data_IF_120484777663
#
_entry.id   IF_120484777663
#
_cell.length_a   1.000
_cell.length_b   1.000
_cell.length_c   1.000
_cell.angle_alpha   90.00
_cell.angle_beta   90.00
_cell.angle_gamma   90.00
#
_symmetry.space_group_name_H-M   'P 1'
#
loop_
_entity.id
_entity.type
_entity.pdbx_description
1 polymer ?
#
# COMPACT_ATOMS: atom_id res chain seq x y z
N UNK A 1 11.31 36.09 -11.76
CA UNK A 1 11.42 36.83 -13.06
C UNK A 1 12.93 36.01 -13.24
N UNK A 2 12.81 35.08 -14.74
CA UNK A 2 13.95 34.77 -15.15
C UNK A 2 14.99 35.69 -15.59
N UNK A 3 16.34 36.05 -15.57
CA UNK A 3 17.19 36.94 -15.73
C UNK A 3 17.83 36.92 -17.15
N UNK A 4 17.68 37.96 -17.58
CA UNK A 4 17.88 37.79 -19.00
C UNK A 4 18.89 37.79 -19.75
N UNK A 5 20.33 37.75 -18.99
CA UNK A 5 21.49 36.71 -18.48
C UNK A 5 21.66 35.40 -18.68
N UNK A 6 20.49 35.01 -18.04
CA UNK A 6 20.58 33.16 -18.15
C UNK A 6 20.53 33.22 -19.37
N UNK A 7 20.08 33.44 -20.69
CA UNK A 7 19.59 33.62 -21.88
C UNK A 7 18.33 31.75 -22.47
N UNK A 8 17.95 31.88 -21.07
CA UNK A 8 16.75 31.09 -21.03
C UNK A 8 15.43 32.34 -21.56
N UNK A 9 14.76 31.27 -22.12
CA UNK A 9 13.50 32.10 -22.97
C UNK A 9 12.23 31.40 -22.06
N UNK A 10 10.89 32.03 -21.87
CA UNK A 10 10.11 31.48 -21.62
C UNK A 10 9.14 30.47 -21.94
N UNK A 11 8.64 29.61 -21.09
CA UNK A 11 7.64 28.05 -21.45
C UNK A 11 8.65 27.03 -22.38
N UNK A 12 9.98 27.59 -22.34
CA UNK A 12 10.99 26.46 -22.80
C UNK A 12 11.42 25.73 -21.93
N UNK A 13 12.22 24.85 -22.07
CA UNK A 13 12.63 23.25 -21.30
C UNK A 13 14.21 23.51 -21.21
N UNK A 14 14.74 23.32 -20.75
CA UNK A 14 16.33 23.52 -20.63
C UNK A 14 16.80 22.23 -19.53
N UNK A 15 18.22 21.54 -20.02
CA UNK A 15 18.45 20.49 -19.35
C UNK A 15 19.59 20.89 -19.24
N UNK A 16 20.50 20.41 -18.00
CA UNK A 16 22.29 20.61 -18.40
C UNK A 16 22.66 19.57 -18.92
N UNK A 17 23.99 19.66 -19.78
CA UNK A 17 24.27 18.94 -20.48
C UNK A 17 26.08 17.54 -19.66
N UNK A 18 24.79 17.00 -19.93
CA UNK A 18 26.00 16.24 -18.69
C UNK A 18 27.04 15.57 -19.82
N UNK A 19 28.17 15.65 -19.29
CA UNK A 19 29.74 14.89 -19.52
C UNK A 19 29.63 13.35 -18.99
N UNK A 20 29.20 12.42 -19.67
CA UNK A 20 29.01 10.79 -19.67
C UNK A 20 28.80 10.32 -18.23
N UNK A 21 29.01 10.73 -17.12
CA UNK A 21 28.61 10.54 -16.10
C UNK A 21 28.64 11.30 -14.52
N UNK A 22 27.57 12.17 -15.05
CA UNK A 22 26.84 13.23 -14.13
C UNK A 22 25.72 13.01 -13.33
N UNK A 23 25.40 12.05 -12.40
CA UNK A 23 24.43 11.76 -11.86
C UNK A 23 23.96 13.27 -10.71
N UNK A 24 24.17 14.10 -10.86
CA UNK A 24 23.99 15.34 -10.24
C UNK A 24 22.90 16.47 -10.20
N UNK A 25 22.23 15.94 -11.69
CA UNK A 25 21.22 17.02 -12.65
C UNK A 25 20.50 16.17 -13.44
N UNK A 26 19.63 15.24 -13.27
CA UNK A 26 18.88 14.43 -14.22
C UNK A 26 17.65 15.41 -14.08
N UNK A 27 17.05 16.08 -14.00
CA UNK A 27 16.26 17.34 -14.56
C UNK A 27 16.01 18.62 -15.39
N UNK A 28 15.28 19.13 -15.69
CA UNK A 28 15.04 20.51 -16.19
C UNK A 28 14.56 21.31 -15.92
N UNK A 29 15.38 22.65 -16.38
CA UNK A 29 14.50 24.01 -15.85
C UNK A 29 13.08 24.06 -16.81
N UNK A 30 12.06 24.62 -16.27
CA UNK A 30 10.78 25.66 -17.17
C UNK A 30 10.57 26.66 -16.35
N UNK A 31 10.48 27.69 -16.99
CA UNK A 31 10.19 28.94 -16.25
C UNK A 31 10.87 29.24 -14.90
N UNK A 32 12.37 29.01 -15.01
CA UNK A 32 13.07 29.29 -13.53
C UNK A 32 13.07 28.61 -12.69
N UNK A 33 12.29 27.54 -12.87
CA UNK A 33 11.98 26.07 -11.98
C UNK A 33 12.79 25.33 -11.87
N UNK A 34 13.34 24.19 -11.24
CA UNK A 34 14.23 23.01 -11.77
C UNK A 34 13.39 21.57 -11.33
N UNK A 35 13.20 20.65 -12.30
CA UNK A 35 12.40 19.50 -12.23
C UNK A 35 13.09 18.51 -12.33
N UNK A 36 13.10 17.68 -11.40
CA UNK A 36 13.66 16.10 -11.69
C UNK A 36 13.19 15.08 -12.33
N UNK A 37 11.48 15.33 -12.85
CA UNK A 37 11.05 14.77 -14.15
C UNK A 37 9.75 15.53 -13.83
N UNK A 38 8.75 15.36 -15.62
CA UNK A 38 7.79 15.63 -15.74
C UNK A 38 6.60 15.63 -15.22
N UNK A 39 6.84 14.32 -14.41
CA UNK A 39 5.72 14.06 -13.50
C UNK A 39 6.05 14.40 -12.11
N UNK A 40 7.15 15.43 -11.69
CA UNK A 40 7.06 16.06 -10.31
C UNK A 40 6.51 17.48 -10.31
N UNK A 41 5.75 17.68 -9.99
CA UNK A 41 4.91 19.00 -10.07
C UNK A 41 5.52 19.59 -8.98
N UNK A 42 6.48 19.13 -8.22
CA UNK A 42 7.40 20.18 -7.31
C UNK A 42 8.43 20.51 -7.58
N UNK A 43 9.51 21.54 -8.15
CA UNK A 43 10.09 22.10 -8.25
C UNK A 43 10.97 21.56 -6.65
N UNK A 44 11.94 21.05 -7.27
CA UNK A 44 13.43 21.10 -6.11
C UNK A 44 14.85 22.10 -6.59
N UNK A 45 14.42 22.97 -7.16
CA UNK A 45 15.14 23.94 -7.36
C UNK A 45 14.70 25.38 -8.23
N UNK A 46 15.31 26.75 -8.15
CA UNK A 46 14.99 27.32 -8.95
C UNK A 46 16.03 28.61 -9.18
N UNK A 47 15.64 29.54 -9.93
CA UNK A 47 16.40 30.30 -10.10
C UNK A 47 16.27 31.97 -9.54
N UNK A 48 17.17 32.54 -8.74
CA UNK A 48 17.42 33.97 -7.88
C UNK A 48 18.53 35.19 -8.49
N UNK A 49 17.82 35.86 -9.71
CA UNK A 49 18.25 36.07 -11.05
C UNK A 49 19.45 35.14 -11.83
N UNK A 50 20.61 35.07 -11.50
CA UNK A 50 21.55 33.93 -11.84
C UNK A 50 21.88 32.83 -11.74
N UNK A 51 21.80 32.99 -9.91
CA UNK A 51 21.85 31.78 -9.26
C UNK A 51 20.81 30.95 -9.09
N UNK A 52 21.62 29.76 -9.35
CA UNK A 52 20.83 28.23 -9.79
C UNK A 52 20.47 27.78 -7.84
N UNK A 53 19.58 27.51 -7.21
CA UNK A 53 19.34 27.42 -6.23
C UNK A 53 18.49 25.82 -6.05
N UNK A 54 19.17 24.94 -5.33
CA UNK A 54 18.89 23.80 -5.13
C UNK A 54 18.57 23.28 -3.90
N UNK A 55 17.09 22.68 -3.63
CA UNK A 55 16.88 22.39 -2.37
C UNK A 55 16.89 20.69 -2.65
N UNK A 56 17.14 19.73 -2.88
CA UNK A 56 16.82 18.39 -2.31
C UNK A 56 18.35 18.41 -1.02
N UNK A 57 17.97 17.37 -0.50
CA UNK A 57 18.47 16.57 1.07
C UNK A 57 19.13 15.50 0.47
N UNK A 58 20.36 14.88 0.79
CA UNK A 58 20.68 13.72 1.33
C UNK A 58 20.17 12.90 1.87
N UNK A 59 20.67 11.86 2.23
CA UNK A 59 19.74 10.45 3.28
C UNK A 59 20.25 10.97 4.15
N UNK A 60 21.18 11.85 4.96
CA UNK A 60 21.11 12.58 6.25
C UNK A 60 19.97 13.41 6.72
N UNK A 61 19.39 13.78 5.77
CA UNK A 61 18.43 15.20 6.15
C UNK A 61 19.44 16.28 5.92
N UNK A 62 20.30 16.69 5.10
CA UNK A 62 21.43 17.69 4.76
C UNK A 62 21.68 18.40 3.17
N UNK A 63 21.10 19.48 3.10
CA UNK A 63 21.19 19.85 1.70
C UNK A 63 22.58 19.45 1.03
N UNK A 64 22.30 19.02 -0.48
CA UNK A 64 23.59 18.52 -1.48
C UNK A 64 24.46 19.48 -1.61
N UNK A 65 23.70 20.71 -1.79
CA UNK A 65 24.50 21.78 -1.65
C UNK A 65 24.89 22.59 -0.62
N UNK A 66 25.83 22.79 -0.23
CA UNK A 66 25.49 23.92 0.87
C UNK A 66 25.12 25.00 1.00
N UNK A 67 24.85 26.14 1.55
CA UNK A 67 24.00 27.17 1.34
C UNK A 67 22.94 26.99 0.43
N UNK A 68 22.66 25.68 -0.18
CA UNK A 68 21.60 25.45 -1.08
C UNK A 68 22.07 25.84 -2.65
N UNK A 69 23.42 26.37 -2.58
CA UNK A 69 23.40 27.44 -4.15
C UNK A 69 24.06 26.20 -5.24
N UNK A 70 23.96 26.44 -5.82
CA UNK A 70 25.07 25.57 -6.84
C UNK A 70 25.75 26.12 -7.81
N UNK A 71 25.43 27.27 -8.75
CA UNK A 71 26.60 28.11 -9.39
C UNK A 71 25.64 29.16 -10.17
N UNK A 72 26.04 29.45 -10.75
CA UNK A 72 25.44 30.79 -11.89
C UNK A 72 25.21 30.65 -13.38
N UNK A 73 24.20 30.75 -13.85
CA UNK A 73 23.50 30.58 -15.06
C UNK A 73 23.54 31.83 -16.07
N UNK A 74 24.55 31.61 -16.93
CA UNK A 74 24.32 33.21 -17.48
C UNK A 74 24.89 32.69 -19.31
N UNK A 75 23.70 32.54 -20.29
CA UNK A 75 24.28 32.32 -21.41
C UNK A 75 23.92 30.83 -21.90
N UNK A 76 23.38 30.25 -21.51
CA UNK A 76 22.77 28.94 -21.43
C UNK A 76 24.30 28.34 -20.79
N UNK A 77 24.80 28.66 -19.72
CA UNK A 77 25.59 27.61 -19.42
C UNK A 77 25.97 27.80 -17.72
N UNK A 78 25.77 26.82 -16.83
CA UNK A 78 25.88 26.57 -15.24
C UNK A 78 27.28 26.42 -14.73
N UNK A 79 27.91 27.82 -14.35
CA UNK A 79 29.51 27.60 -13.91
C UNK A 79 28.97 27.45 -12.81
N UNK A 80 29.64 26.03 -11.99
CA UNK A 80 29.51 25.42 -10.86
C UNK A 80 30.49 26.27 -9.60
N UNK A 81 30.35 25.93 -8.37
CA UNK A 81 31.44 26.69 -7.25
C UNK A 81 32.47 26.36 -7.94
N UNK A 82 32.73 25.18 -8.22
CA UNK A 82 33.96 24.87 -8.20
C UNK A 82 34.65 25.20 -9.83
N UNK A 83 34.05 26.41 -10.54
CA UNK A 83 34.67 26.34 -11.64
C UNK A 83 34.30 25.83 -13.07
N UNK A 84 33.91 24.44 -12.59
CA UNK A 84 33.23 23.83 -13.78
C UNK A 84 31.82 24.54 -14.55
N UNK A 85 32.08 24.10 -15.51
CA UNK A 85 31.09 24.93 -16.41
C UNK A 85 30.63 23.58 -17.59
N UNK A 86 29.02 23.91 -17.17
CA UNK A 86 28.13 23.10 -17.84
C UNK A 86 26.98 23.62 -18.61
N UNK A 87 27.09 23.19 -20.22
CA UNK A 87 26.08 23.57 -21.54
C UNK A 87 24.52 23.53 -20.60
N UNK A 88 23.52 24.21 -20.93
CA UNK A 88 21.93 23.95 -21.17
C UNK A 88 21.55 24.01 -22.45
N UNK A 89 21.42 22.77 -22.82
CA UNK A 89 20.51 22.50 -23.94
C UNK A 89 18.81 22.65 -24.01
N UNK A 90 18.40 23.01 -25.15
CA UNK A 90 16.93 23.43 -24.99
C UNK A 90 16.83 21.79 -25.44
N UNK A 91 15.63 21.40 -24.72
CA UNK A 91 15.25 20.49 -24.98
C UNK A 91 13.20 20.17 -25.25
N UNK A 92 12.92 19.51 -25.95
CA UNK A 92 11.21 19.10 -25.93
C UNK A 92 10.92 19.71 -24.84
N UNK A 93 9.48 20.02 -24.56
CA UNK A 93 9.20 19.60 -23.01
C UNK A 93 8.65 18.00 -22.81
N UNK A 94 9.27 16.99 -21.70
CA UNK A 94 9.17 15.77 -21.81
C UNK A 94 8.07 15.31 -21.53
N UNK A 95 6.92 15.33 -22.28
CA UNK A 95 6.14 14.68 -22.66
C UNK A 95 6.04 13.04 -22.05
N UNK A 96 5.09 12.19 -21.46
CA UNK A 96 5.23 11.05 -21.07
C UNK A 96 5.04 10.20 -22.38
N UNK A 97 6.21 9.64 -22.67
CA UNK A 97 6.19 8.72 -24.06
C UNK A 97 5.58 8.00 -23.72
N UNK A 98 4.59 7.51 -24.79
CA UNK A 98 4.01 6.21 -24.55
C UNK A 98 4.80 5.10 -25.29
N UNK A 99 4.66 4.13 -24.39
CA UNK A 99 4.98 2.68 -23.93
C UNK A 99 5.32 2.31 -25.58
N UNK A 100 6.74 2.15 -25.76
CA UNK A 100 7.10 1.66 -26.78
C UNK A 100 6.56 -0.14 -27.11
N UNK A 101 6.04 -0.17 -28.17
CA UNK A 101 5.42 -2.19 -28.49
C UNK A 101 6.13 -3.06 -27.84
N UNK A 102 5.72 -3.60 -26.81
CA UNK A 102 6.22 -4.93 -26.54
C UNK A 102 4.52 -5.61 -27.35
N UNK A 103 5.33 -6.71 -28.74
CA UNK A 103 4.69 -7.40 -29.31
C UNK A 103 2.95 -8.34 -28.94
N UNK A 104 2.38 -8.62 -30.11
CA UNK A 104 0.77 -8.37 -29.37
C UNK A 104 0.51 -10.27 -28.81
N UNK A 105 0.26 -10.22 -27.68
CA UNK A 105 -0.62 -11.57 -27.18
C UNK A 105 -2.05 -11.06 -27.31
N UNK A 106 -2.55 -11.42 -28.55
CA UNK A 106 -4.10 -11.49 -28.69
C UNK A 106 -5.08 -11.34 -27.42
N UNK A 107 -5.26 -9.96 -27.75
CA UNK A 107 -6.44 -9.21 -27.37
C UNK A 107 -8.14 -9.40 -28.38
N UNK A 108 -8.17 -10.53 -29.23
CA UNK A 108 -9.21 -10.67 -29.85
C UNK A 108 -9.94 -11.58 -28.74
N UNK A 109 -11.00 -10.85 -28.05
CA UNK A 109 -12.34 -11.39 -27.19
C UNK A 109 -12.59 -10.52 -26.14
N UNK A 110 -12.78 -9.22 -26.59
CA UNK A 110 -13.82 -8.52 -26.29
C UNK A 110 -14.61 -7.33 -26.80
N UNK A 111 -15.58 -7.34 -26.58
CA UNK A 111 -16.37 -6.27 -27.88
C UNK A 111 -16.44 -4.86 -27.49
N UNK A 112 -16.89 -3.69 -28.21
CA UNK A 112 -16.23 -2.74 -28.49
C UNK A 112 -17.50 -1.63 -27.24
N UNK A 113 -16.43 -0.93 -26.20
CA UNK A 113 -17.15 0.33 -26.00
C UNK A 113 -18.21 0.09 -25.44
N UNK A 114 -19.03 -0.16 -24.30
CA UNK A 114 -19.76 0.64 -23.90
C UNK A 114 -18.84 1.56 -22.34
N UNK A 115 -19.34 3.04 -22.69
CA UNK A 115 -18.65 4.33 -21.32
C UNK A 115 -18.91 3.21 -20.09
N UNK A 116 -17.83 3.48 -19.58
CA UNK A 116 -17.93 2.43 -17.95
C UNK A 116 -18.78 3.53 -17.24
N UNK A 117 -19.97 3.43 -17.21
CA UNK A 117 -20.90 3.86 -16.18
C UNK A 117 -20.23 3.81 -14.84
N UNK A 118 -19.49 4.98 -14.28
CA UNK A 118 -18.84 4.88 -12.85
C UNK A 118 -19.58 4.76 -11.80
N UNK A 119 -19.72 3.72 -11.30
CA UNK A 119 -20.76 3.60 -10.55
C UNK A 119 -20.21 3.55 -9.09
N UNK A 120 -19.87 4.39 -8.48
CA UNK A 120 -19.50 5.15 -7.66
C UNK A 120 -19.20 6.79 -7.49
N UNK A 121 -19.46 7.17 -8.64
CA UNK A 121 -19.50 8.69 -9.27
C UNK A 121 -19.87 9.00 -7.62
N UNK A 122 -19.38 10.09 -6.82
CA UNK A 122 -20.00 10.89 -5.56
C UNK A 122 -20.44 10.33 -4.41
N UNK A 123 -19.80 9.47 -4.37
CA UNK A 123 -19.57 8.38 -3.28
C UNK A 123 -18.68 8.34 -2.34
N UNK A 124 -18.51 8.81 -1.35
CA UNK A 124 -17.69 8.80 -0.43
C UNK A 124 -16.90 7.68 0.38
N UNK A 125 -15.37 7.54 -0.03
CA UNK A 125 -14.72 6.22 0.48
C UNK A 125 -13.78 7.05 1.38
N UNK A 126 -14.24 6.02 2.88
CA UNK A 126 -12.47 6.71 3.88
C UNK A 126 -11.70 5.35 3.66
N UNK A 127 -10.36 5.59 3.27
CA UNK A 127 -9.11 4.05 3.35
C UNK A 127 -8.17 4.69 4.80
N UNK A 128 -7.89 3.67 5.52
CA UNK A 128 -6.66 3.60 6.49
C UNK A 128 -5.84 2.66 6.11
N UNK A 129 -4.51 3.03 5.95
CA UNK A 129 -3.30 2.81 5.85
C UNK A 129 -3.30 2.75 4.16
N UNK A 130 -3.98 3.68 3.51
CA UNK A 130 -4.10 4.06 2.31
C UNK A 130 -2.51 4.14 1.39
N UNK A 131 -0.98 4.93 2.09
CA UNK A 131 -0.39 5.24 1.41
C UNK A 131 0.84 4.19 1.30
N UNK A 132 0.47 2.93 0.82
CA UNK A 132 0.80 1.84 0.54
C UNK A 132 0.29 0.37 -0.09
N UNK A 133 0.75 -0.58 -0.05
CA UNK A 133 0.03 -1.89 -0.63
C UNK A 133 -1.18 -1.84 -0.69
N UNK A 134 -2.06 -2.67 -0.49
CA UNK A 134 -3.52 -2.97 -0.50
C UNK A 134 -3.94 -1.45 -0.55
N UNK A 135 -4.02 -0.08 0.77
CA UNK A 135 -4.43 0.11 1.05
C UNK A 135 -4.46 1.84 -0.38
N UNK A 136 -3.15 1.31 -1.24
CA UNK A 136 -3.26 2.23 -1.74
C UNK A 136 -3.27 1.55 -3.34
N UNK A 137 -3.50 0.38 -3.43
CA UNK A 137 -4.34 -0.16 -4.36
C UNK A 137 -5.89 0.25 -4.37
N UNK A 138 -6.02 0.04 -3.37
CA UNK A 138 -8.01 0.36 -3.36
C UNK A 138 -7.86 2.04 -3.58
N UNK A 139 -7.62 3.06 -2.82
CA UNK A 139 -7.31 4.41 -3.35
C UNK A 139 -7.33 4.31 -5.26
N UNK A 140 -6.56 3.92 -5.55
CA UNK A 140 -6.46 3.87 -7.06
C UNK A 140 -7.62 2.98 -8.03
N UNK A 141 -7.99 1.85 -7.60
CA UNK A 141 -9.24 1.30 -7.93
C UNK A 141 -10.58 1.74 -7.70
N UNK A 142 -10.93 2.58 -6.26
CA UNK A 142 -11.88 3.68 -6.14
C UNK A 142 -11.62 4.70 -6.76
N UNK A 143 -10.78 5.43 -7.18
CA UNK A 143 -10.30 6.45 -7.93
C UNK A 143 -10.87 6.00 -9.64
N UNK A 144 -10.40 5.35 -10.25
CA UNK A 144 -11.30 4.81 -11.49
C UNK A 144 -12.98 4.37 -11.62
N UNK A 145 -13.32 4.62 -10.30
CA UNK A 145 -14.77 4.28 -9.96
C UNK A 145 -15.22 5.95 -9.76
N UNK A 146 -14.25 6.91 -9.58
CA UNK A 146 -14.96 8.14 -9.65
C UNK A 146 -15.36 8.38 -8.34
N UNK A 147 -15.18 7.85 -7.32
CA UNK A 147 -15.45 8.21 -6.21
C UNK A 147 -14.74 9.22 -5.46
N UNK A 148 -15.03 9.91 -4.31
CA UNK A 148 -14.74 10.95 -3.28
C UNK A 148 -13.83 10.06 -2.45
N UNK A 149 -12.69 10.72 -2.08
CA UNK A 149 -11.35 9.85 -1.39
C UNK A 149 -11.11 10.20 -0.29
N UNK A 150 -11.01 9.83 1.16
CA UNK A 150 -10.18 10.31 2.19
C UNK A 150 -9.28 9.01 3.06
N UNK A 151 -8.01 9.50 2.28
CA UNK A 151 -6.96 8.37 2.34
C UNK A 151 -6.12 8.95 3.45
N UNK A 152 -6.03 7.84 4.87
CA UNK A 152 -5.69 8.22 5.94
C UNK A 152 -4.31 7.33 6.29
N UNK A 153 -3.45 7.93 6.32
CA UNK A 153 -2.11 6.92 6.98
C UNK A 153 -1.04 7.83 8.06
N UNK A 154 -0.78 7.45 8.28
CA UNK A 154 0.69 8.27 9.36
C UNK A 154 1.90 8.91 8.64
N UNK A 155 2.21 8.57 7.58
CA UNK A 155 2.90 8.89 6.23
C UNK A 155 2.65 9.56 5.46
N UNK A 156 2.36 11.07 5.70
CA UNK A 156 1.87 11.99 4.87
C UNK A 156 2.53 12.62 3.47
N UNK A 157 3.83 12.29 3.45
CA UNK A 157 4.26 12.62 2.06
C UNK A 157 3.82 11.25 0.78
N UNK A 158 4.12 10.14 1.41
CA UNK A 158 3.82 9.09 0.78
C UNK A 158 1.77 9.42 0.70
N UNK A 159 0.47 9.85 1.34
CA UNK A 159 -0.37 9.89 1.44
C UNK A 159 -0.78 11.04 0.59
N UNK A 160 0.23 11.94 0.04
CA UNK A 160 0.31 13.08 -0.85
C UNK A 160 0.29 12.49 -2.30
N UNK A 161 1.26 11.57 -2.83
CA UNK A 161 1.97 11.22 -3.48
C UNK A 161 0.31 10.28 -3.96
N UNK A 162 -0.53 9.55 -2.86
CA UNK A 162 -1.78 8.64 -3.64
C UNK A 162 -2.63 9.38 -3.78
N UNK A 163 -2.56 10.87 -3.26
CA UNK A 163 -3.46 11.89 -3.60
C UNK A 163 -3.86 12.49 -5.20
N UNK A 164 -2.32 12.83 -5.11
CA UNK A 164 -2.28 13.16 -6.78
C UNK A 164 -2.54 11.51 -7.73
N UNK A 165 -1.93 10.49 -7.51
CA UNK A 165 -2.55 9.46 -8.18
C UNK A 165 -3.65 9.56 -8.59
N UNK A 166 -4.74 9.52 -7.50
CA UNK A 166 -6.45 9.91 -7.18
C UNK A 166 -6.89 11.08 -8.56
N UNK A 167 -5.85 11.93 -8.30
CA UNK A 167 -6.67 13.25 -8.85
C UNK A 167 -6.47 12.83 -10.18
N UNK A 168 -5.09 12.67 -10.45
CA UNK A 168 -4.55 11.76 -11.81
C UNK A 168 -5.82 11.22 -12.94
N UNK A 169 -6.35 10.22 -11.91
CA UNK A 169 -7.37 9.25 -12.60
C UNK A 169 -9.17 9.95 -12.12
N UNK A 170 -8.91 11.48 -11.84
CA UNK A 170 -10.24 12.07 -12.24
C UNK A 170 -10.99 12.06 -10.63
N UNK A 171 -10.67 11.49 -9.72
CA UNK A 171 -11.26 11.44 -8.32
C UNK A 171 -10.71 12.45 -7.57
N UNK A 172 -11.66 13.21 -6.84
CA UNK A 172 -12.08 13.89 -5.57
C UNK A 172 -10.78 13.46 -3.89
N UNK A 173 -10.20 13.42 -4.08
CA UNK A 173 -9.20 13.10 -2.89
C UNK A 173 -9.07 14.10 -1.93
N UNK A 174 -8.65 13.67 -0.69
CA UNK A 174 -7.96 14.50 0.86
C UNK A 174 -6.88 13.57 1.24
N UNK A 175 -5.98 14.29 1.90
CA UNK A 175 -5.46 13.30 2.72
C UNK A 175 -5.23 13.83 4.17
N UNK A 176 -5.77 12.80 5.26
CA UNK A 176 -5.62 13.06 6.47
C UNK A 176 -4.37 12.21 7.02
N UNK A 177 -3.64 13.07 7.88
CA UNK A 177 -2.63 12.66 8.78
C UNK A 177 -3.32 11.99 9.69
N UNK A 178 -3.29 10.08 9.77
CA UNK A 178 -4.29 9.48 10.99
C UNK A 178 -3.36 8.30 11.51
N UNK A 179 -3.34 8.08 12.96
CA UNK A 179 -2.71 6.88 13.66
C UNK A 179 -4.12 6.49 13.92
N UNK A 180 -4.42 5.15 13.34
CA UNK A 180 -5.38 3.97 13.83
C UNK A 180 -5.39 4.48 14.99
N UNK A 181 -4.24 4.42 16.25
CA UNK A 181 -3.92 3.52 17.78
C UNK A 181 -4.48 4.63 18.30
N UNK A 182 -4.69 6.33 17.87
CA UNK A 182 -5.38 7.19 18.15
C UNK A 182 -7.01 7.52 18.02
N UNK A 183 -7.17 7.49 19.32
CA UNK A 183 -8.93 8.11 19.41
C UNK A 183 -9.36 9.36 18.89
N UNK A 184 -8.48 10.17 19.51
CA UNK A 184 -8.59 11.23 18.51
C UNK A 184 -8.23 11.52 17.28
N UNK A 185 -7.62 11.42 16.47
CA UNK A 185 -7.28 11.08 15.74
C UNK A 185 -8.24 10.57 14.15
N UNK A 186 -8.73 9.32 15.03
CA UNK A 186 -9.98 8.84 14.31
C UNK A 186 -11.06 9.25 14.28
N UNK A 187 -11.49 10.12 15.88
CA UNK A 187 -12.66 10.81 15.97
C UNK A 187 -12.74 11.95 14.50
N UNK A 188 -11.23 12.53 14.42
CA UNK A 188 -11.04 13.62 13.43
C UNK A 188 -11.17 13.40 12.43
N UNK A 189 -10.76 12.29 11.87
CA UNK A 189 -10.78 11.68 10.53
C UNK A 189 -11.90 11.19 9.65
N UNK A 190 -13.11 10.83 11.23
CA UNK A 190 -14.30 10.75 10.44
C UNK A 190 -15.09 12.09 10.21
N UNK A 191 -14.98 13.14 11.27
CA UNK A 191 -15.50 14.54 11.03
C UNK A 191 -14.99 15.41 10.00
N UNK A 192 -13.52 15.28 9.35
CA UNK A 192 -13.27 15.89 8.20
C UNK A 192 -13.63 15.30 7.23
N UNK A 193 -13.35 13.42 7.17
CA UNK A 193 -14.57 12.67 5.82
C UNK A 193 -16.01 13.31 5.74
N UNK A 194 -16.59 13.21 6.86
CA UNK A 194 -18.15 13.95 6.78
C UNK A 194 -18.24 14.84 6.13
N UNK A 195 -17.16 15.91 6.73
CA UNK A 195 -16.94 17.64 5.86
C UNK A 195 -17.27 17.52 4.36
N UNK A 196 -15.69 16.42 4.22
CA UNK A 196 -15.64 16.90 2.91
C UNK A 196 -16.45 15.45 1.96
N UNK A 197 -17.33 15.22 2.15
CA UNK A 197 -18.58 14.03 2.18
C UNK A 197 -19.74 15.01 2.18
N UNK A 198 -19.81 16.46 1.93
CA UNK A 198 -21.40 16.66 3.17
C UNK A 198 -22.19 16.60 3.74
N UNK A 199 -21.52 15.94 4.50
CA UNK A 199 -21.97 15.46 5.39
C UNK A 199 -22.12 13.43 5.82
N UNK A 200 -22.26 13.22 5.40
CA UNK A 200 -22.04 11.44 4.87
C UNK A 200 -20.79 11.29 4.39
N UNK A 201 -20.94 9.59 4.80
CA UNK A 201 -19.62 8.52 4.57
C UNK A 201 -20.97 7.62 3.92
N UNK A 202 -20.09 7.10 2.80
CA UNK A 202 -20.82 6.05 1.83
C UNK A 202 -20.18 4.73 2.13
N UNK A 203 -19.06 4.65 2.33
CA UNK A 203 -18.12 3.51 2.58
C UNK A 203 -16.76 3.86 3.57
N UNK A 204 -16.46 2.76 4.61
CA UNK A 204 -15.64 2.72 5.13
C UNK A 204 -14.75 2.13 5.46
N UNK A 205 -12.93 1.87 4.96
CA UNK A 205 -11.68 0.56 4.69
C UNK A 205 -11.42 0.47 5.83
N UNK A 206 -11.35 0.19 6.80
CA UNK A 206 -9.99 -0.25 8.07
C UNK A 206 -9.51 -1.64 6.98
N UNK A 207 -8.14 -1.00 6.34
CA UNK A 207 -7.26 -1.40 6.14
C UNK A 207 -6.05 -1.10 6.69
N UNK A 208 -5.56 -0.59 7.73
CA UNK A 208 -4.09 -0.34 8.11
C UNK A 208 -3.96 -1.42 9.04
N UNK A 209 -2.72 -1.55 8.94
CA UNK A 209 -2.07 -3.01 9.51
C UNK A 209 -0.38 -3.25 9.46
N UNK A 210 -0.11 -3.84 10.65
CA UNK A 210 1.63 -4.00 10.62
C UNK A 210 1.56 -5.24 11.27
N UNK A 211 2.96 -5.89 11.21
CA UNK A 211 3.38 -7.33 11.09
C UNK A 211 4.39 -6.95 12.49
N UNK A 212 4.84 -8.10 13.24
CA UNK A 212 6.04 -8.44 13.89
C UNK A 212 6.19 -9.92 13.64
N UNK A 213 7.05 -10.53 13.56
CA UNK A 213 7.61 -11.75 13.28
C UNK A 213 9.01 -12.13 13.94
N UNK A 214 8.73 -13.14 14.98
CA UNK A 214 9.71 -13.59 16.32
C UNK A 214 8.91 -14.18 17.37
N UNK A 215 9.96 -15.02 17.60
CA UNK A 215 9.82 -15.91 18.75
C UNK A 215 9.06 -15.18 19.67
N UNK A 216 8.06 -15.50 20.81
CA UNK A 216 7.29 -14.82 21.65
C UNK A 216 8.02 -14.49 22.79
N UNK A 217 9.30 -15.06 23.51
CA UNK A 217 10.12 -14.40 24.23
C UNK A 217 11.01 -13.40 23.99
N UNK A 218 11.38 -13.41 22.80
CA UNK A 218 12.48 -12.45 21.87
C UNK A 218 11.85 -11.43 21.45
N UNK A 219 10.40 -11.11 21.17
CA UNK A 219 9.66 -9.72 20.64
C UNK A 219 9.37 -9.10 21.69
N UNK A 220 9.89 -7.83 22.00
CA UNK A 220 9.37 -7.14 22.96
C UNK A 220 7.70 -6.95 23.18
N UNK A 221 6.75 -7.25 24.95
CA UNK A 221 5.70 -6.82 25.01
C UNK A 221 5.41 -5.66 24.04
N UNK A 222 5.73 -4.22 24.05
CA UNK A 222 5.36 -3.33 23.19
C UNK A 222 4.93 -3.32 21.66
N UNK A 223 6.15 -4.39 21.63
CA UNK A 223 5.59 -4.15 20.03
C UNK A 223 4.41 -5.65 19.73
N UNK A 224 4.14 -6.43 20.61
CA UNK A 224 2.87 -6.92 20.64
C UNK A 224 1.30 -6.15 20.92
N UNK A 225 1.89 -5.62 21.83
CA UNK A 225 0.62 -4.66 22.42
C UNK A 225 0.39 -3.49 21.05
N UNK A 226 1.47 -3.18 20.35
CA UNK A 226 1.46 -2.15 19.14
C UNK A 226 0.59 -2.99 18.27
N UNK A 227 1.13 -3.70 17.75
CA UNK A 227 0.18 -4.69 16.65
C UNK A 227 -1.17 -5.18 16.77
N UNK A 228 -1.55 -5.22 18.41
CA UNK A 228 -3.08 -5.42 18.77
C UNK A 228 -3.92 -3.73 18.64
N UNK A 229 -3.07 -2.83 18.85
CA UNK A 229 -3.70 -1.34 18.75
C UNK A 229 -4.03 -1.42 17.67
N UNK A 230 -3.19 -1.61 16.72
CA UNK A 230 -3.42 -1.26 14.86
C UNK A 230 -4.32 -1.98 14.38
N UNK A 231 -4.07 -3.40 14.56
CA UNK A 231 -4.56 -4.52 13.88
C UNK A 231 -6.00 -5.29 14.30
N UNK A 232 -6.41 -4.65 15.70
CA UNK A 232 -7.62 -5.00 16.30
C UNK A 232 -8.27 -3.74 16.85
N UNK A 233 -7.72 -2.75 17.64
CA UNK A 233 -8.70 -2.12 18.21
C UNK A 233 -8.68 -0.69 17.18
N UNK A 234 -7.71 -0.63 16.36
CA UNK A 234 -7.62 0.30 15.25
C UNK A 234 -8.95 0.09 14.26
N UNK A 235 -9.09 -1.60 14.46
CA UNK A 235 -10.89 -1.68 13.28
C UNK A 235 -11.54 -1.39 14.17
N UNK A 236 -11.87 -1.56 15.14
CA UNK A 236 -12.90 -1.31 16.55
C UNK A 236 -13.19 0.44 16.27
N UNK A 237 -12.02 1.54 16.81
CA UNK A 237 -12.17 2.77 16.57
C UNK A 237 -12.85 3.16 15.28
N UNK A 238 -12.13 2.70 14.04
CA UNK A 238 -12.82 3.05 12.68
C UNK A 238 -14.45 2.84 12.48
N UNK A 239 -14.37 1.51 13.09
CA UNK A 239 -15.82 1.10 12.68
C UNK A 239 -16.75 2.11 13.93
N UNK A 240 -16.55 2.23 15.08
CA UNK A 240 -17.16 3.06 16.30
C UNK A 240 -17.78 4.54 15.56
N UNK A 241 -16.30 5.44 14.83
CA UNK A 241 -16.16 6.52 14.67
C UNK A 241 -17.49 6.82 13.65
N UNK A 242 -17.42 5.82 12.61
CA UNK A 242 -18.92 5.84 11.26
C UNK A 242 -19.57 5.20 11.37
N UNK A 243 -19.86 4.28 12.60
CA UNK A 243 -21.45 4.00 13.28
C UNK A 243 -22.58 5.22 13.12
N UNK A 244 -22.31 6.34 14.17
CA UNK A 244 -23.67 7.54 13.83
C UNK A 244 -23.74 7.69 12.56
N UNK A 245 -22.65 7.91 11.62
CA UNK A 245 -22.53 8.55 10.05
C UNK A 245 -23.77 7.27 9.39
N UNK A 246 -23.31 6.38 9.42
CA UNK A 246 -24.01 5.00 8.63
C UNK A 246 -25.89 5.18 9.50
N UNK A 247 -25.65 5.00 10.87
CA UNK A 247 -27.06 4.75 11.56
C UNK A 247 -27.82 6.19 10.99
N UNK A 248 -27.63 7.42 11.14
CA UNK A 248 -28.21 8.71 10.75
C UNK A 248 -29.06 8.54 9.07
N UNK A 249 -27.89 8.49 8.43
CA UNK A 249 -28.12 8.31 6.73
C UNK A 249 -28.63 7.15 6.59
N UNK A 250 -29.06 5.82 7.36
CA UNK A 250 -29.51 4.37 7.75
C UNK A 250 -28.69 3.71 5.93
N UNK A 251 -27.82 4.10 5.68
CA UNK A 251 -27.25 3.27 4.74
C UNK A 251 -25.38 3.33 5.07
N UNK A 252 -24.90 2.17 4.49
CA UNK A 252 -23.28 2.26 4.88
C UNK A 252 -22.78 1.09 4.56
N UNK A 253 -21.53 0.83 4.15
CA UNK A 253 -20.67 -0.07 4.17
C UNK A 253 -18.84 0.24 4.71
N UNK A 254 -18.93 -0.69 5.84
CA UNK A 254 -18.00 -1.15 6.60
C UNK A 254 -17.29 -2.04 5.81
N UNK A 255 -16.19 -2.37 5.45
CA UNK A 255 -15.30 -2.91 5.11
C UNK A 255 -14.09 -3.52 5.38
N UNK A 256 -13.67 -4.40 6.10
CA UNK A 256 -12.38 -4.72 7.11
C UNK A 256 -11.81 -5.51 6.39
N UNK A 257 -10.77 -5.45 6.33
CA UNK A 257 -9.43 -6.06 5.70
C UNK A 257 -8.90 -6.96 6.65
N UNK A 258 -9.12 -8.42 6.43
CA UNK A 258 -8.95 -9.64 7.11
C UNK A 258 -7.70 -10.27 6.67
N UNK A 259 -7.41 -11.89 7.26
CA UNK A 259 -6.55 -12.15 6.67
C UNK A 259 -6.65 -13.56 6.90
N UNK A 260 -6.02 -14.24 5.70
CA UNK A 260 -6.20 -16.04 5.94
C UNK A 260 -5.81 -16.26 7.53
N UNK A 261 -5.11 -15.50 7.84
CA UNK A 261 -4.40 -15.80 8.97
C UNK A 261 -5.72 -15.69 10.45
N UNK A 262 -6.85 -14.85 10.06
CA UNK A 262 -8.05 -15.32 10.77
C UNK A 262 -8.72 -16.61 11.22
N UNK A 263 -8.20 -17.52 10.07
CA UNK A 263 -8.60 -18.66 9.81
C UNK A 263 -7.54 -19.43 10.84
N UNK A 264 -6.56 -19.84 10.46
CA UNK A 264 -5.06 -20.14 10.81
C UNK A 264 -3.76 -19.44 11.37
N UNK A 265 -3.65 -19.91 12.63
CA UNK A 265 -2.54 -18.98 13.40
C UNK A 265 -1.28 -19.46 12.88
N UNK A 266 -0.50 -17.94 12.60
CA UNK A 266 1.06 -17.76 12.04
C UNK A 266 2.01 -18.23 13.27
N UNK A 267 2.75 -19.29 13.16
CA UNK A 267 3.94 -19.47 14.56
C UNK A 267 4.62 -18.12 14.25
N UNK A 268 5.36 -17.88 15.51
CA UNK A 268 5.90 -16.86 15.22
C UNK A 268 5.45 -15.63 14.93
N UNK A 269 4.16 -15.11 14.75
CA UNK A 269 3.32 -14.11 14.40
C UNK A 269 2.19 -13.91 15.56
N UNK A 270 2.27 -14.15 16.61
CA UNK A 270 1.26 -14.20 17.74
C UNK A 270 0.17 -13.19 18.20
N UNK A 271 0.87 -12.26 18.27
CA UNK A 271 -0.43 -10.79 18.44
C UNK A 271 -0.44 -10.45 16.58
N UNK A 272 0.01 -10.68 15.57
CA UNK A 272 -0.94 -10.75 14.95
C UNK A 272 -1.85 -11.85 14.32
N UNK A 273 -1.24 -13.11 14.91
CA UNK A 273 -3.13 -13.96 14.70
C UNK A 273 -3.81 -13.81 16.00
N UNK A 274 -3.63 -13.52 16.92
CA UNK A 274 -4.99 -12.75 17.68
C UNK A 274 -5.50 -11.67 17.37
N UNK A 275 -4.87 -10.67 16.62
CA UNK A 275 -5.69 -9.83 16.33
C UNK A 275 -6.50 -9.88 15.13
N UNK A 276 -6.07 -10.82 14.66
CA UNK A 276 -7.03 -11.52 12.87
C UNK A 276 -7.91 -12.24 13.19
N UNK A 277 -8.08 -13.15 14.60
CA UNK A 277 -8.90 -13.69 15.19
C UNK A 277 -9.85 -13.05 15.75
N UNK A 278 -9.79 -12.08 16.37
CA UNK A 278 -10.42 -11.46 17.02
C UNK A 278 -10.96 -10.36 16.34
N UNK A 279 -10.72 -10.04 15.07
CA UNK A 279 -11.02 -9.15 14.24
C UNK A 279 -12.36 -9.34 13.55
N UNK A 280 -12.50 -11.04 13.51
CA UNK A 280 -13.40 -11.79 12.82
C UNK A 280 -14.58 -12.24 13.83
N UNK A 281 -14.39 -12.12 15.19
CA UNK A 281 -15.38 -12.13 16.16
C UNK A 281 -15.87 -10.82 16.04
N UNK A 282 -14.81 -9.68 16.08
CA UNK A 282 -15.83 -8.30 15.91
C UNK A 282 -16.31 -7.70 14.74
N UNK A 283 -16.07 -8.27 13.64
CA UNK A 283 -16.75 -8.16 12.47
C UNK A 283 -17.75 -9.45 12.21
N UNK A 284 -17.96 -10.20 13.07
CA UNK A 284 -19.45 -11.36 13.14
C UNK A 284 -20.40 -10.29 14.33
N UNK A 285 -20.08 -9.82 15.23
CA UNK A 285 -20.63 -9.18 16.41
C UNK A 285 -21.14 -7.80 15.84
N UNK A 286 -20.72 -7.02 15.13
CA UNK A 286 -20.98 -6.07 14.43
C UNK A 286 -22.11 -6.32 13.67
N UNK A 287 -21.59 -6.96 12.67
CA UNK A 287 -23.17 -7.14 11.62
C UNK A 287 -24.47 -8.26 12.17
N UNK A 288 -24.03 -8.53 13.00
CA UNK A 288 -25.45 -9.28 13.92
C UNK A 288 -26.04 -7.90 14.33
N UNK A 289 -25.56 -7.08 14.93
CA UNK A 289 -25.79 -5.95 15.44
C UNK A 289 -27.05 -5.11 14.34
N UNK A 290 -26.40 -5.05 13.08
CA UNK A 290 -27.23 -5.05 12.32
C UNK A 290 -28.57 -5.60 11.37
N UNK A 291 -29.13 -6.74 12.06
CA UNK A 291 -30.07 -7.61 11.62
C UNK A 291 -31.23 -6.58 11.79
N UNK A 292 -31.46 -5.10 12.08
CA UNK A 292 -32.54 -3.82 12.17
C UNK A 292 -32.35 -2.88 10.88
N UNK A 293 -30.84 -3.08 10.13
CA UNK A 293 -30.82 -2.23 9.38
C UNK A 293 -30.20 -2.61 8.35
N UNK A 294 -31.22 -3.23 7.34
CA UNK A 294 -30.50 -3.79 5.98
C UNK A 294 -30.08 -3.21 5.31
N UNK A 295 -29.73 -1.73 5.23
CA UNK A 295 -28.94 -1.38 4.37
C UNK A 295 -27.57 -0.40 4.50
N UNK A 296 -27.33 -1.68 5.73
CA UNK A 296 -25.83 -0.62 6.57
C UNK A 296 -25.13 -2.05 6.95
N UNK A 297 -24.46 -2.32 6.07
CA UNK A 297 -23.48 -3.41 5.64
C UNK A 297 -21.89 -3.87 6.32
N UNK A 298 -21.80 -4.70 7.10
CA UNK A 298 -20.40 -5.20 7.44
C UNK A 298 -19.70 -6.30 6.57
N UNK A 299 -18.78 -6.06 6.14
CA UNK A 299 -18.07 -6.78 5.10
C UNK A 299 -16.93 -7.36 5.41
N UNK A 300 -16.01 -8.36 5.27
CA UNK A 300 -14.66 -8.94 5.45
C UNK A 300 -14.32 -9.31 4.27
N UNK A 301 -12.98 -8.93 3.54
CA UNK A 301 -12.39 -9.47 2.87
C UNK A 301 -10.96 -10.43 3.90
N UNK A 302 -10.78 -11.38 3.03
CA UNK A 302 -9.94 -12.01 3.10
C UNK A 302 -8.88 -12.24 2.32
N UNK A 303 -7.62 -11.74 2.21
CA UNK A 303 -6.71 -11.59 1.24
C UNK A 303 -5.72 -12.88 1.63
N UNK A 304 -5.15 -13.87 0.91
CA UNK A 304 -3.90 -14.87 0.43
C UNK A 304 -2.75 -14.17 1.16
N UNK A 305 -1.79 -14.10 1.16
CA UNK A 305 -0.45 -13.67 0.78
C UNK A 305 -0.62 -12.41 -0.16
N UNK A 306 -0.20 -11.60 -0.05
CA UNK A 306 -0.13 -10.43 -0.80
C UNK A 306 1.25 -10.09 -1.35
N UNK A 307 1.58 -9.60 -2.46
CA UNK A 307 2.79 -9.02 -2.78
C UNK A 307 3.13 -7.38 -2.46
N UNK A 308 2.68 -7.48 -1.29
CA UNK A 308 2.98 -5.95 -0.36
C UNK A 308 4.08 -5.74 -0.28
N UNK A 309 4.26 -4.18 -0.12
CA UNK A 309 5.64 -4.09 0.93
C UNK A 309 5.97 -4.69 2.43
N UNK A 310 4.64 -4.97 2.87
CA UNK A 310 4.77 -5.62 4.35
C UNK A 310 5.49 -6.49 4.71
N UNK A 311 6.06 -7.55 3.68
CA UNK A 311 7.06 -8.36 4.74
C UNK A 311 8.21 -7.64 4.54
N UNK A 312 8.75 -6.76 3.94
CA UNK A 312 9.81 -6.11 3.73
C UNK A 312 9.84 -4.99 5.12
N UNK A 313 8.86 -3.85 5.39
CA UNK A 313 8.84 -2.72 6.45
C UNK A 313 8.01 -3.54 7.83
N UNK A 314 7.65 -4.40 7.99
CA UNK A 314 7.22 -5.17 8.78
C UNK A 314 8.26 -5.02 9.90
N UNK A 315 7.91 -5.55 11.17
CA UNK A 315 8.67 -5.50 12.06
C UNK A 315 9.48 -7.00 12.16
N UNK A 316 10.83 -7.22 12.41
CA UNK A 316 11.68 -8.54 12.54
C UNK A 316 12.00 -8.83 13.68
N UNK A 317 12.07 -9.54 14.75
CA UNK A 317 12.65 -10.45 15.47
C UNK A 317 13.15 -11.75 15.45
N UNK A 318 13.32 -12.05 14.27
CA UNK A 318 13.24 -13.35 14.11
C UNK A 318 15.16 -13.76 13.91
N UNK A 319 15.92 -12.48 13.50
CA UNK A 319 17.39 -12.66 13.32
C UNK A 319 17.87 -13.33 11.59
N UNK A 320 16.50 -13.35 11.11
CA UNK A 320 16.73 -14.03 9.44
C UNK A 320 16.09 -13.31 8.62
N UNK A 321 16.25 -13.00 7.48
CA UNK A 321 15.34 -12.38 6.16
C UNK A 321 13.70 -13.19 5.78
N UNK A 322 13.05 -12.16 6.16
CA UNK A 322 11.60 -12.63 5.55
C UNK A 322 10.98 -12.50 4.18
N UNK A 323 10.99 -13.73 4.14
CA UNK A 323 10.39 -13.90 2.71
C UNK A 323 8.88 -14.34 2.84
N UNK A 324 7.63 -13.32 1.72
CA UNK A 324 6.68 -14.46 1.75
C UNK A 324 6.15 -16.06 1.20
N UNK A 325 5.73 -16.34 2.06
CA UNK A 325 5.17 -17.91 1.81
C UNK A 325 4.68 -18.01 0.58
N UNK A 326 5.00 -18.66 -0.52
CA UNK A 326 4.31 -18.89 -1.74
C UNK A 326 3.01 -19.88 -1.69
N UNK A 327 1.77 -19.36 -2.73
CA UNK A 327 1.50 -18.59 -3.79
C UNK A 327 1.33 -16.75 -3.53
N UNK A 328 2.00 -16.09 -4.01
CA UNK A 328 2.26 -14.85 -3.63
C UNK A 328 1.14 -14.11 -4.80
N UNK A 329 0.08 -13.50 -4.11
CA UNK A 329 -0.97 -12.42 -5.40
C UNK A 329 -1.17 -11.36 -5.65
N UNK A 330 -1.19 -10.57 -6.41
CA UNK A 330 -1.37 -9.64 -7.34
C UNK A 330 -2.35 -8.61 -6.04
N UNK A 331 -1.68 -7.50 -5.25
CA UNK A 331 -2.71 -6.81 -4.55
C UNK A 331 -4.12 -6.07 -5.27
N UNK A 332 -3.67 -5.60 -6.25
CA UNK A 332 -4.96 -5.14 -7.12
C UNK A 332 -6.23 -6.45 -7.36
N UNK A 333 -5.79 -7.45 -7.30
CA UNK A 333 -7.45 -7.94 -6.90
C UNK A 333 -7.63 -8.07 -5.19
N UNK A 334 -7.42 -7.39 -4.77
CA UNK A 334 -7.72 -7.21 -3.21
C UNK A 334 -8.44 -5.84 -3.59
N UNK A 335 -7.77 -4.76 -3.78
CA UNK A 335 -8.22 -3.60 -4.47
C UNK A 335 -9.79 -3.58 -5.19
N UNK A 336 -9.44 -4.50 -6.45
CA UNK A 336 -11.00 -4.87 -7.38
C UNK A 336 -11.78 -5.44 -6.39
N UNK A 337 -11.70 -6.95 -5.39
CA UNK A 337 -12.70 -7.48 -4.71
C UNK A 337 -13.24 -6.27 -3.88
N UNK A 338 -12.32 -5.17 -2.71
CA UNK A 338 -12.88 -3.95 -1.96
C UNK A 338 -14.17 -3.16 -2.56
N UNK A 339 -13.79 -2.81 -3.80
CA UNK A 339 -14.65 -1.71 -4.97
C UNK A 339 -15.97 -3.09 -5.39
N UNK A 340 -15.95 -3.83 -5.60
CA UNK A 340 -17.02 -5.13 -5.87
C UNK A 340 -17.57 -5.18 -4.66
N UNK A 341 -17.23 -5.53 -3.39
CA UNK A 341 -18.09 -5.64 -2.16
C UNK A 341 -18.70 -4.43 -1.94
N UNK A 342 -18.07 -2.82 -2.18
CA UNK A 342 -18.63 -1.71 -2.36
C UNK A 342 -20.08 -1.19 -2.84
N UNK A 343 -20.28 -2.17 -3.89
CA UNK A 343 -21.05 -2.17 -5.03
C UNK A 343 -22.15 -2.86 -4.71
N UNK A 344 -21.91 -4.17 -3.87
CA UNK A 344 -22.50 -5.69 -3.98
C UNK A 344 -21.96 -5.83 -2.44
N UNK A 345 -22.65 -5.58 -1.72
CA UNK A 345 -22.03 -6.16 -0.36
C UNK A 345 -22.22 -7.43 -0.04
N UNK A 346 -21.06 -8.29 0.21
CA UNK A 346 -21.29 -9.51 0.88
C UNK A 346 -20.61 -9.27 1.90
N UNK A 347 -21.07 -10.26 2.89
CA UNK A 347 -20.69 -10.55 4.34
C UNK A 347 -18.69 -10.80 4.27
N UNK A 348 -18.77 -11.75 3.39
CA UNK A 348 -17.20 -12.57 3.32
C UNK A 348 -17.11 -12.03 2.10
N UNK A 349 -15.60 -12.13 1.49
CA UNK A 349 -15.02 -12.28 0.28
C UNK A 349 -13.55 -12.64 0.65
N UNK A 350 -13.28 -13.92 -0.08
CA UNK A 350 -11.91 -14.37 0.07
C UNK A 350 -11.23 -14.16 -1.19
N UNK A 351 -9.66 -13.78 -1.25
CA UNK A 351 -9.11 -13.41 -2.09
C UNK A 351 -7.61 -14.26 -2.63
N UNK A 352 -7.93 -15.49 -3.46
CA UNK A 352 -6.43 -16.21 -3.41
C UNK A 352 -7.45 -17.81 -3.26
N UNK A 353 -6.88 -18.85 -4.29
CA UNK A 353 -7.85 -19.88 -4.59
C UNK A 353 -7.45 -20.87 -3.65
N UNK A 354 -5.77 -20.89 -3.09
CA UNK A 354 -5.17 -21.40 -2.05
C UNK A 354 -5.54 -21.58 -0.61
N UNK A 355 -6.30 -20.28 -0.23
CA UNK A 355 -6.58 -20.10 1.27
C UNK A 355 -7.80 -20.39 1.06
N UNK A 356 -9.00 -20.89 0.05
CA UNK A 356 -9.96 -21.80 0.51
C UNK A 356 -9.86 -23.47 1.26
N UNK A 357 -8.81 -24.22 0.42
CA UNK A 357 -8.57 -25.33 0.89
C UNK A 357 -7.83 -24.96 2.24
N UNK A 358 -6.74 -24.21 2.51
CA UNK A 358 -6.33 -24.51 3.59
C UNK A 358 -7.10 -24.21 4.54
N UNK A 359 -7.85 -23.04 4.88
CA UNK A 359 -9.28 -22.93 5.36
C UNK A 359 -9.67 -23.97 5.96
N UNK A 360 -10.01 -24.88 5.03
CA UNK A 360 -10.27 -26.68 4.85
C UNK A 360 -9.63 -27.30 6.04
N UNK A 361 -8.05 -27.61 5.47
CA UNK A 361 -7.34 -28.62 6.07
C UNK A 361 -7.43 -28.43 7.54
N UNK A 362 -7.30 -27.21 7.94
CA UNK A 362 -6.61 -26.88 9.44
C UNK A 362 -7.31 -27.52 10.36
N UNK A 363 -8.69 -27.20 9.89
CA UNK A 363 -9.58 -27.98 11.11
C UNK A 363 -9.65 -30.22 11.13
N UNK A 364 -8.80 -30.53 10.34
CA UNK A 364 -8.66 -32.04 9.83
C UNK A 364 -7.07 -32.26 10.74
N UNK A 365 -6.42 -31.78 10.29
CA UNK A 365 -5.02 -32.17 11.27
C UNK A 365 -4.55 -32.27 12.82
N UNK A 366 -4.85 -33.02 13.32
CA UNK A 366 -3.87 -32.61 14.89
C UNK A 366 -2.36 -32.62 14.93
N UNK A 367 -2.35 -31.49 16.02
CA UNK A 367 -0.85 -31.04 15.35
C UNK A 367 -0.27 -30.20 14.73
N UNK A 368 -1.37 -29.61 13.74
CA UNK A 368 -1.07 -28.92 12.81
C UNK A 368 -0.02 -27.03 13.69
N UNK A 369 -0.66 -26.82 14.44
CA UNK A 369 0.27 -25.67 15.04
C UNK A 369 1.91 -26.23 14.96
N UNK A 370 2.25 -27.28 15.90
CA UNK A 370 3.28 -27.79 16.12
C UNK A 370 4.14 -28.17 14.45
N UNK A 371 3.53 -28.87 13.79
CA UNK A 371 4.31 -28.79 12.64
C UNK A 371 4.28 -27.65 11.68
N UNK A 372 3.66 -26.50 11.75
CA UNK A 372 3.35 -25.41 10.80
C UNK A 372 4.86 -24.47 11.82
N UNK A 373 4.65 -24.76 13.03
CA UNK A 373 5.87 -23.99 13.78
C UNK A 373 7.15 -24.93 13.45
N UNK A 374 7.07 -25.81 13.59
CA UNK A 374 8.67 -26.38 12.66
C UNK A 374 8.52 -25.83 11.43
N UNK A 375 7.86 -25.88 10.40
CA UNK A 375 8.48 -25.70 9.51
C UNK A 375 8.75 -24.38 9.04
N UNK A 376 8.36 -23.02 10.08
CA UNK A 376 8.40 -22.14 9.83
C UNK A 376 10.23 -21.96 10.34
N UNK A 377 10.29 -22.38 11.42
CA UNK A 377 11.38 -22.70 11.76
C UNK A 377 12.50 -23.15 11.34
N UNK A 378 12.14 -24.27 10.33
CA UNK A 378 13.04 -24.55 9.22
C UNK A 378 13.22 -23.92 8.35
N UNK A 379 12.65 -22.77 7.52
CA UNK A 379 12.43 -21.78 6.88
C UNK A 379 13.25 -20.98 7.24
N UNK A 380 13.73 -20.23 8.58
CA UNK A 380 14.31 -19.49 8.81
C UNK A 380 16.16 -19.49 9.22
N UNK A 381 15.86 -20.73 9.29
CA UNK A 381 17.50 -21.91 9.30
C UNK A 381 17.97 -21.72 8.17
N UNK A 382 17.25 -21.28 7.24
CA UNK A 382 17.54 -21.56 5.77
C UNK A 382 17.70 -19.92 5.31
N UNK A 383 17.58 -19.56 5.67
CA UNK A 383 17.19 -17.58 5.17
C UNK A 383 18.01 -16.66 5.92
N UNK A 384 19.20 -15.68 4.78
CA UNK A 384 20.28 -15.24 5.27
C UNK A 384 19.97 -14.34 6.63
N UNK A 385 21.41 -14.20 7.36
CA UNK A 385 21.07 -13.50 8.84
C UNK A 385 20.49 -11.64 8.58
N UNK A 386 20.03 -11.39 9.20
CA UNK A 386 19.56 -10.59 9.28
C UNK A 386 19.20 -9.49 10.20
N UNK A 387 19.78 -7.95 10.61
CA UNK A 387 19.38 -7.83 11.75
C UNK A 387 17.81 -7.09 12.18
N UNK A 388 17.53 -7.63 13.89
CA UNK A 388 16.72 -7.08 14.13
C UNK A 388 15.89 -6.01 14.14
N UNK A 389 14.59 -5.37 13.80
CA UNK A 389 14.16 -3.94 13.47
C UNK A 389 12.73 -4.27 14.09
N UNK A 390 12.25 -2.91 14.77
CA UNK A 390 10.92 -2.77 15.04
C UNK A 390 9.49 -2.42 13.14
N UNK A 391 10.50 -2.17 12.52
CA UNK A 391 10.31 -2.07 10.93
C UNK A 391 8.99 -0.89 11.35
N UNK A 392 7.92 -0.89 10.66
CA UNK A 392 6.73 0.48 11.06
C UNK A 392 5.66 0.19 11.75
N UNK A 393 6.41 -0.55 12.86
CA UNK A 393 4.59 -0.37 14.07
C UNK A 393 4.96 0.74 14.42
N UNK A 394 5.94 1.61 14.86
CA UNK A 394 5.83 3.38 15.48
C UNK A 394 6.06 3.72 15.11
N UNK A 395 6.85 3.92 13.53
CA UNK A 395 6.74 5.12 13.05
C UNK A 395 6.51 4.51 11.73
N UNK A 396 6.17 5.61 10.49
CA UNK A 396 6.33 5.19 9.40
C UNK A 396 7.79 4.63 8.58
N UNK A 397 8.00 3.70 8.24
CA UNK A 397 8.80 3.25 7.25
C UNK A 397 9.78 4.03 6.22
N UNK A 398 10.59 4.33 6.11
CA UNK A 398 11.53 5.19 5.15
C UNK A 398 11.67 4.78 3.74
N UNK A 399 11.75 5.87 2.82
CA UNK A 399 11.87 5.55 1.33
C UNK A 399 10.65 5.11 0.71
N UNK A 400 10.69 5.19 -0.64
CA UNK A 400 9.17 5.24 -1.39
C UNK A 400 8.49 3.84 -0.90
N UNK A 401 6.92 4.85 -1.11
CA UNK A 401 6.03 3.70 -0.64
C UNK A 401 5.39 3.29 -2.35
N UNK A 402 4.82 2.14 -2.19
CA UNK A 402 4.11 1.53 -3.57
C UNK A 402 3.07 0.67 -3.10
N UNK A 403 2.49 0.18 -4.25
CA UNK A 403 1.16 -1.01 -4.39
C UNK A 403 2.38 -2.45 -4.01
N UNK A 404 3.13 -2.48 -4.50
CA UNK A 404 3.55 -4.08 -4.60
C UNK A 404 4.90 -3.80 -3.49
N UNK A 405 5.34 -5.09 -3.60
CA UNK A 405 6.46 -5.77 -2.87
C UNK A 405 7.74 -5.86 -3.84
N UNK A 406 8.01 -6.20 -5.13
CA UNK A 406 8.35 -7.00 -5.29
C UNK A 406 8.57 -8.40 -5.41
N UNK A 407 7.48 -9.07 -4.57
CA UNK A 407 7.76 -10.73 -4.22
C UNK A 407 7.22 -11.54 -5.47
N UNK A 408 6.83 -11.15 -6.08
CA UNK A 408 6.15 -11.78 -7.38
C UNK A 408 7.08 -12.00 -8.67
N UNK A 409 7.52 -13.12 -8.95
CA UNK A 409 8.22 -13.60 -10.04
C UNK A 409 7.49 -13.79 -11.55
N UNK A 410 7.88 -13.38 -12.48
CA UNK A 410 6.86 -13.89 -14.12
C UNK A 410 6.81 -15.52 -14.02
N UNK A 411 7.77 -16.57 -13.33
CA UNK A 411 7.81 -17.83 -13.76
C UNK A 411 7.18 -18.72 -12.50
N UNK A 412 6.39 -18.08 -11.16
CA UNK A 412 6.74 -18.37 -10.13
C UNK A 412 5.01 -18.06 -9.99
N UNK A 413 3.58 -18.29 -10.93
CA UNK A 413 2.67 -19.20 -10.75
C UNK A 413 2.82 -20.51 -10.71
N UNK A 414 2.39 -20.70 -9.34
CA UNK A 414 2.09 -21.94 -9.14
C UNK A 414 1.79 -23.24 -10.23
N UNK A 415 2.39 -24.01 -10.49
CA UNK A 415 1.96 -24.69 -11.23
C UNK A 415 0.46 -25.88 -10.66
N UNK A 416 -0.40 -26.15 -11.47
CA UNK A 416 -1.64 -26.78 -10.76
C UNK A 416 -0.83 -27.84 -10.21
N UNK A 417 0.28 -28.71 -10.36
CA UNK A 417 1.02 -29.86 -9.77
C UNK A 417 1.31 -29.88 -8.35
N UNK A 418 1.88 -28.00 -7.87
CA UNK A 418 2.01 -28.30 -6.26
C UNK A 418 0.96 -28.01 -6.29
N UNK A 419 -0.35 -27.67 -6.31
CA UNK A 419 -1.67 -27.40 -5.42
C UNK A 419 -1.85 -28.83 -5.27
N UNK A 420 -1.83 -29.65 -6.28
CA UNK A 420 -1.84 -31.05 -6.50
C UNK A 420 -1.40 -31.99 -5.40
N UNK A 421 -0.05 -31.72 -5.36
CA UNK A 421 0.79 -32.44 -4.66
C UNK A 421 0.57 -31.56 -2.94
N UNK A 422 0.31 -30.56 -2.81
CA UNK A 422 -0.54 -30.31 -1.34
C UNK A 422 -1.21 -30.70 -0.87
N UNK A 423 -2.60 -31.10 -1.76
CA UNK A 423 -3.78 -32.23 -1.47
C UNK A 423 -3.97 -33.56 -1.80
N UNK A 424 -2.32 -34.12 -2.51
CA UNK A 424 -2.21 -34.95 -2.72
C UNK A 424 -1.34 -35.43 -1.03
N UNK A 425 -1.06 -34.78 -0.43
CA UNK A 425 -0.01 -34.66 1.14
C UNK A 425 -1.05 -34.81 1.82
N UNK A 426 -2.01 -34.39 2.22
CA UNK A 426 -3.06 -33.60 2.60
C UNK A 426 -4.15 -35.15 3.15
N UNK A 427 -4.40 -35.51 1.59
CA UNK A 427 -4.84 -36.94 1.42
C UNK A 427 -4.37 -37.81 1.79
N UNK A 428 -3.08 -38.54 1.72
CA UNK A 428 -2.44 -39.03 2.10
C UNK A 428 -2.26 -39.28 3.49
N UNK A 429 -1.68 -38.28 4.18
CA UNK A 429 -2.17 -38.29 5.70
C UNK A 429 -3.31 -38.10 6.11
N UNK A 430 -4.55 -38.13 5.75
CA UNK A 430 -5.80 -38.66 5.97
C UNK A 430 -6.07 -39.62 6.23
N UNK A 431 -5.51 -40.65 5.06
CA UNK A 431 -5.37 -42.44 4.98
C UNK A 431 -4.38 -42.83 5.47
N UNK A 432 -3.48 -42.53 5.61
CA UNK A 432 -2.35 -42.57 6.89
C UNK A 432 -3.31 -43.06 8.22
N UNK A 433 -3.98 -41.80 8.75
CA UNK A 433 -4.60 -41.44 10.20
C UNK A 433 -5.95 -42.53 10.17
N UNK A 434 -6.45 -42.55 9.03
CA UNK A 434 -7.21 -43.46 8.68
C UNK A 434 -7.02 -44.98 9.23
N UNK A 435 -6.04 -45.80 8.61
CA UNK A 435 -5.41 -47.15 8.75
C UNK A 435 -4.83 -47.24 10.17
N UNK A 436 -4.18 -46.02 10.82
CA UNK A 436 -3.57 -46.27 12.07
C UNK A 436 -4.77 -46.98 13.41
N UNK A 437 -6.18 -45.92 13.23
CA UNK A 437 -7.21 -46.14 13.91
C UNK A 437 -7.75 -47.75 13.66
N UNK A 438 -7.58 -48.26 12.97
CA UNK A 438 -7.79 -49.52 12.46
C UNK A 438 -7.08 -50.85 12.98
N UNK A 439 -6.00 -50.81 13.97
CA UNK A 439 -5.15 -51.77 14.55
C UNK A 439 -4.77 -51.56 15.91
#
# INVERSE_FOLDING_TARGET
MIAPATGMKPGTCYAIESVERAPQFPGFFLDGKYYLGPELQTAVGWLEGQDFIYDQLDPTGEPIYPDRRVGQIQNLALTLGDGQRLALNEIPYPTTAEPEAAAPHSRDDLPPNQQRKTRLSGKLVVITGASSGIGRAAAQAFADEQARLVLAARDEVALAEVVDECVARGAAALAVRTDVTDSAQMQALASQAAEFGDGRIDIWINNAGVGAVGSFEQTPLDVHEQVLQTDLLGYLRGAYVVWPYFKAQKQGVLINTLSLGSWVAQPYAAAYSASKYGLRGLTEALRGELSGCPDIHVCDIYPAVIDTPGFRDGANFTGHALKPPPPVYDPHRVARAMVHCALHPKPSTTVGAAATLARAAHFVLPGFPQLSGWLTRWGFNRSPATATSSGNLFNPPGGERRVEGGWRSAKAQASPLWVAGAALLVGGCLLALTRSRTR
#
